data_IF_112510066756
#
_entry.id   IF_112510066756
#
_cell.length_a   1.000
_cell.length_b   1.000
_cell.length_c   1.000
_cell.angle_alpha   90.00
_cell.angle_beta   90.00
_cell.angle_gamma   90.00
#
_symmetry.space_group_name_H-M   'P 1'
#
loop_
_entity.id
_entity.type
_entity.pdbx_description
1 polymer ?
#
# COMPACT_ATOMS: atom_id res chain seq x y z
N UNK A 1 49.50 9.83 -14.10
CA UNK A 1 48.55 8.81 -13.26
C UNK A 1 47.46 9.47 -12.37
N UNK A 2 47.95 9.90 -11.90
CA UNK A 2 47.06 10.77 -11.16
C UNK A 2 46.21 11.54 -11.69
N UNK A 3 46.03 12.24 -11.72
CA UNK A 3 45.39 13.40 -12.99
C UNK A 3 44.62 12.39 -13.84
N UNK A 4 44.57 11.79 -14.42
CA UNK A 4 43.51 10.60 -15.10
C UNK A 4 42.60 10.49 -14.79
N UNK A 5 43.04 9.48 -13.26
CA UNK A 5 42.24 9.24 -12.53
C UNK A 5 41.49 9.59 -11.79
N UNK A 6 41.56 11.11 -11.79
CA UNK A 6 40.57 12.21 -11.23
C UNK A 6 40.19 12.68 -11.93
N UNK A 7 39.85 12.38 -13.47
CA UNK A 7 39.15 12.78 -14.43
C UNK A 7 37.89 11.74 -15.01
N UNK A 8 38.48 10.92 -14.52
CA UNK A 8 37.66 9.37 -14.58
C UNK A 8 36.74 9.58 -13.46
N UNK A 9 37.53 9.48 -12.52
CA UNK A 9 36.29 9.63 -11.69
C UNK A 9 35.22 11.04 -11.36
N UNK A 10 35.63 12.08 -11.64
CA UNK A 10 34.36 13.31 -12.08
C UNK A 10 34.10 13.12 -13.34
N UNK A 11 34.25 12.34 -14.48
CA UNK A 11 32.75 11.55 -15.63
C UNK A 11 32.61 10.42 -14.87
N UNK A 12 32.16 9.74 -14.10
CA UNK A 12 31.66 8.61 -13.54
C UNK A 12 30.99 9.78 -12.49
N UNK A 13 31.13 10.30 -11.76
CA UNK A 13 30.13 11.22 -10.83
C UNK A 13 29.11 12.35 -11.30
N UNK A 14 29.57 12.85 -12.90
CA UNK A 14 28.63 13.36 -13.63
C UNK A 14 27.54 12.51 -14.54
N UNK A 15 27.84 11.11 -14.64
CA UNK A 15 26.72 10.62 -15.21
C UNK A 15 26.18 9.81 -13.83
N UNK A 16 26.84 9.48 -12.73
CA UNK A 16 25.83 9.17 -11.89
C UNK A 16 24.42 10.08 -11.63
N UNK A 17 25.17 11.62 -11.59
CA UNK A 17 23.89 12.38 -11.14
C UNK A 17 22.94 13.11 -12.27
N UNK A 18 23.58 12.63 -13.56
CA UNK A 18 22.77 13.07 -14.67
C UNK A 18 21.87 11.53 -14.41
N UNK A 19 22.39 10.41 -14.33
CA UNK A 19 21.44 9.63 -13.99
C UNK A 19 19.99 9.72 -12.94
N UNK A 20 20.90 9.94 -11.72
CA UNK A 20 19.36 10.35 -11.26
C UNK A 20 18.62 11.60 -11.01
N UNK A 21 19.36 12.23 -11.94
CA UNK A 21 18.31 14.08 -11.93
C UNK A 21 17.13 12.97 -13.23
N UNK A 22 17.45 11.85 -14.25
CA UNK A 22 16.80 11.68 -15.27
C UNK A 22 15.68 10.68 -14.43
N UNK A 23 15.78 9.64 -13.36
CA UNK A 23 15.21 9.02 -12.66
C UNK A 23 14.01 9.82 -11.93
N UNK A 24 14.90 10.98 -10.94
CA UNK A 24 13.58 12.00 -10.67
C UNK A 24 12.86 12.58 -11.25
N UNK A 25 13.14 13.15 -12.88
CA UNK A 25 12.23 13.46 -13.42
C UNK A 25 11.27 12.44 -14.22
N UNK A 26 11.72 11.42 -14.22
CA UNK A 26 10.67 10.24 -14.57
C UNK A 26 9.65 9.60 -13.66
N UNK A 27 10.17 10.01 -12.55
CA UNK A 27 9.07 10.12 -11.31
C UNK A 27 8.12 10.87 -11.14
N UNK A 28 9.22 12.07 -11.40
CA UNK A 28 7.79 13.42 -11.31
C UNK A 28 6.74 13.07 -12.09
N UNK A 29 6.85 12.72 -13.77
CA UNK A 29 5.87 12.64 -14.59
C UNK A 29 5.06 11.64 -14.41
N UNK A 30 5.65 10.33 -13.72
CA UNK A 30 4.84 9.47 -13.13
C UNK A 30 3.87 10.00 -12.23
N UNK A 31 4.15 10.77 -11.21
CA UNK A 31 3.17 11.31 -10.45
C UNK A 31 2.46 12.14 -11.25
N UNK A 32 2.55 12.85 -12.03
CA UNK A 32 1.76 13.79 -12.57
C UNK A 32 0.32 12.70 -13.32
N UNK A 33 0.96 11.90 -14.00
CA UNK A 33 0.03 10.78 -14.65
C UNK A 33 -1.31 10.57 -13.70
N UNK A 34 -0.47 9.37 -12.94
CA UNK A 34 -1.06 8.96 -11.70
C UNK A 34 -2.03 10.05 -10.96
N UNK A 35 -1.54 11.16 -10.90
CA UNK A 35 -2.68 12.38 -9.86
C UNK A 35 -3.87 12.25 -11.07
N UNK A 36 -3.60 12.43 -12.66
CA UNK A 36 -4.75 12.65 -13.40
C UNK A 36 -5.54 11.73 -13.75
N UNK A 37 -5.03 10.27 -13.63
CA UNK A 37 -5.81 9.19 -13.66
C UNK A 37 -6.34 8.60 -12.23
N UNK A 38 -6.01 9.38 -11.23
CA UNK A 38 -6.71 9.09 -10.06
C UNK A 38 -7.26 10.35 -9.20
N UNK A 39 -8.25 10.79 -9.53
CA UNK A 39 -8.49 12.29 -8.92
C UNK A 39 -9.17 12.14 -7.85
N UNK A 40 -9.86 10.80 -7.34
CA UNK A 40 -10.97 10.80 -6.34
C UNK A 40 -10.06 10.22 -5.41
N UNK A 41 -9.02 10.27 -4.87
CA UNK A 41 -8.14 9.67 -4.15
C UNK A 41 -6.69 10.96 -3.85
N UNK A 42 -6.03 11.04 -2.53
CA UNK A 42 -5.23 12.05 -2.80
C UNK A 42 -3.77 10.93 -1.84
N UNK A 43 -3.54 9.89 -3.18
CA UNK A 43 -2.58 9.50 -2.89
C UNK A 43 -1.53 10.03 -3.98
N UNK A 44 0.31 9.55 -3.62
CA UNK A 44 1.14 9.81 -4.82
C UNK A 44 2.10 8.55 -4.85
N UNK A 45 2.38 8.34 -6.23
CA UNK A 45 3.21 7.58 -6.18
C UNK A 45 4.69 7.94 -5.63
N UNK A 46 5.46 7.01 -4.73
CA UNK A 46 6.54 6.97 -4.45
C UNK A 46 7.67 6.46 -5.37
N UNK A 47 7.51 5.12 -5.93
CA UNK A 47 8.47 5.01 -7.04
C UNK A 47 7.64 4.67 -8.57
N UNK A 48 7.99 4.28 -9.16
CA UNK A 48 7.11 4.36 -10.91
C UNK A 48 6.78 2.05 -10.44
N UNK A 49 5.76 2.18 -10.91
CA UNK A 49 4.95 0.74 -11.17
C UNK A 49 4.04 0.77 -11.85
N UNK A 50 3.68 -1.02 -12.54
CA UNK A 50 2.60 -1.10 -13.44
C UNK A 50 1.47 -0.31 -12.85
N UNK A 51 0.63 1.28 -13.29
CA UNK A 51 -0.52 1.24 -12.72
C UNK A 51 -2.09 0.26 -13.33
N UNK A 52 -1.69 0.05 -13.89
CA UNK A 52 -2.76 -1.15 -14.23
C UNK A 52 -3.00 -2.58 -13.34
N UNK A 53 -2.24 -2.44 -12.69
CA UNK A 53 -1.98 -3.44 -11.53
C UNK A 53 -2.18 -3.03 -10.30
N UNK A 54 -3.10 -1.58 -10.51
CA UNK A 54 -3.03 -0.62 -9.03
C UNK A 54 -4.57 -0.23 -9.17
N UNK A 55 -5.45 -0.59 -8.08
CA UNK A 55 -6.90 -0.25 -7.80
C UNK A 55 -6.68 0.51 -6.27
N UNK A 56 -7.56 2.19 -6.38
CA UNK A 56 -7.54 3.09 -5.22
C UNK A 56 -8.61 3.82 -4.88
N UNK A 57 -9.34 3.53 -4.02
CA UNK A 57 -10.96 3.62 -3.81
C UNK A 57 -10.49 5.47 -3.30
N UNK A 58 -11.65 5.69 -3.18
CA UNK A 58 -12.12 7.33 -2.74
C UNK A 58 -11.28 7.48 -1.69
N UNK A 59 -10.86 8.83 -1.53
CA UNK A 59 -10.41 9.90 -0.49
C UNK A 59 -9.60 9.05 0.41
N UNK A 60 -8.79 7.73 0.03
CA UNK A 60 -7.81 7.38 0.40
C UNK A 60 -6.21 8.06 0.14
N UNK A 61 -5.27 7.96 1.02
CA UNK A 61 -4.66 9.19 0.92
C UNK A 61 -3.17 8.66 1.42
N UNK A 62 -1.79 9.18 1.08
CA UNK A 62 -0.89 8.61 1.49
C UNK A 62 0.20 8.42 0.23
N UNK A 63 1.15 7.86 0.49
CA UNK A 63 2.78 7.81 -0.72
C UNK A 63 2.78 6.23 -0.97
N UNK A 64 2.58 5.33 -2.14
CA UNK A 64 2.54 4.39 -2.75
C UNK A 64 4.07 3.76 -2.97
N UNK A 65 4.58 3.27 -2.60
CA UNK A 65 6.24 2.30 -2.70
C UNK A 65 5.58 0.97 -3.41
N UNK A 66 5.15 0.77 -4.45
CA UNK A 66 4.54 -0.85 -4.84
C UNK A 66 5.71 -1.31 -5.42
N UNK A 67 6.05 -2.78 -5.23
CA UNK A 67 7.04 -3.53 -5.89
C UNK A 67 6.46 -4.38 -6.57
N UNK A 68 6.62 -4.29 -7.79
CA UNK A 68 6.05 -5.42 -9.10
C UNK A 68 7.15 -6.16 -9.81
N UNK A 69 6.87 -7.50 -10.33
CA UNK A 69 8.09 -8.11 -11.03
C UNK A 69 7.43 -8.54 -12.24
N UNK A 70 6.11 -7.94 -12.44
CA UNK A 70 5.29 -8.81 -13.75
C UNK A 70 5.02 -9.75 -13.60
N UNK A 71 4.59 -10.80 -12.62
CA UNK A 71 3.74 -11.94 -12.60
C UNK A 71 2.70 -11.32 -12.78
N UNK A 72 1.52 -11.91 -13.98
CA UNK A 72 0.08 -11.86 -13.89
C UNK A 72 -0.90 -11.33 -12.79
N UNK A 73 -0.43 -12.55 -11.95
CA UNK A 73 -1.38 -13.00 -10.32
C UNK A 73 -0.82 -11.62 -9.87
N UNK A 74 -0.22 -10.74 -9.82
CA UNK A 74 -0.05 -9.30 -9.10
C UNK A 74 -0.97 -8.55 -9.42
N UNK A 75 -1.45 -8.29 -8.49
CA UNK A 75 -2.50 -6.93 -8.35
C UNK A 75 -2.86 -6.10 -6.79
N UNK A 76 -2.71 -5.21 -6.56
CA UNK A 76 -3.04 -4.28 -5.12
C UNK A 76 -4.28 -3.27 -5.53
N UNK A 77 -5.20 -3.98 -4.98
CA UNK A 77 -6.89 -3.67 -4.70
C UNK A 77 -6.84 -2.28 -2.59
N UNK A 78 -6.44 -1.58 -2.95
CA UNK A 78 -7.02 -0.40 -1.53
C UNK A 78 -8.15 0.01 -1.85
N UNK A 79 -8.68 0.15 -0.58
CA UNK A 79 -10.39 0.53 -0.63
C UNK A 79 -10.23 1.88 -0.35
N UNK A 80 -11.48 2.32 0.21
CA UNK A 80 -11.75 3.67 0.52
C UNK A 80 -11.78 4.19 1.70
N UNK A 81 -11.34 5.80 1.89
CA UNK A 81 -10.52 6.34 2.89
C UNK A 81 -9.47 5.86 4.23
N UNK A 82 -8.69 5.45 3.21
CA UNK A 82 -7.30 4.35 3.52
C UNK A 82 -6.38 5.44 4.17
N UNK A 83 -6.09 5.06 5.35
CA UNK A 83 -4.50 6.28 5.67
C UNK A 83 -3.03 5.75 5.30
N UNK A 84 -2.64 6.01 4.46
CA UNK A 84 -1.07 5.47 4.32
C UNK A 84 -0.23 6.31 4.95
N UNK A 85 0.79 5.85 5.68
CA UNK A 85 2.14 7.06 6.34
C UNK A 85 2.72 6.68 5.35
N UNK A 86 3.73 7.36 5.68
CA UNK A 86 5.62 7.39 4.68
C UNK A 86 6.11 6.26 4.80
N UNK A 87 6.78 5.33 3.78
CA UNK A 87 7.45 4.51 3.77
C UNK A 87 6.82 3.17 4.10
N UNK A 88 5.87 2.91 3.53
CA UNK A 88 4.63 1.60 4.01
C UNK A 88 5.20 1.25 1.83
N UNK A 89 5.24 -0.31 2.19
CA UNK A 89 5.65 -0.53 0.73
C UNK A 89 4.77 -2.09 1.42
N UNK A 90 4.34 -2.16 -0.93
CA UNK A 90 3.29 -3.01 -0.61
C UNK A 90 4.29 -3.77 -1.70
N UNK A 91 4.62 -5.34 -1.40
CA UNK A 91 5.63 -6.78 -2.33
C UNK A 91 4.60 -7.47 -2.72
N UNK A 92 4.11 -7.14 -4.44
CA UNK A 92 2.93 -7.66 -4.85
C UNK A 92 3.90 -9.14 -5.77
N UNK A 93 5.14 -9.44 -5.38
CA UNK A 93 5.62 -10.73 -5.67
C UNK A 93 6.90 -10.56 -5.38
N UNK A 94 8.00 -11.01 -6.54
CA UNK A 94 9.25 -11.45 -6.25
C UNK A 94 10.27 -12.49 -5.32
N UNK A 95 8.96 -13.43 -5.47
CA UNK A 95 9.74 -14.47 -4.41
C UNK A 95 10.11 -15.53 -5.33
N UNK A 96 10.98 -16.33 -4.64
CA UNK A 96 12.24 -17.02 -5.26
C UNK A 96 11.46 -18.58 -4.88
N UNK A 97 11.42 -19.63 -5.80
CA UNK A 97 11.28 -21.25 -5.93
C UNK A 97 12.06 -21.72 -4.61
N UNK A 98 11.84 -22.19 -3.02
CA UNK A 98 12.28 -22.48 -1.91
C UNK A 98 12.78 -24.27 -2.36
N UNK A 99 12.03 -24.83 -3.30
CA UNK A 99 11.93 -26.32 -3.63
C UNK A 99 12.78 -26.97 -4.55
N UNK A 100 14.08 -25.95 -4.96
CA UNK A 100 15.33 -26.53 -5.55
C UNK A 100 16.40 -26.04 -5.52
N UNK A 101 17.65 -26.67 -5.78
CA UNK A 101 18.91 -26.74 -5.30
C UNK A 101 19.70 -25.39 -4.66
N UNK A 102 19.39 -24.31 -5.17
CA UNK A 102 19.28 -23.23 -5.00
C UNK A 102 18.01 -22.36 -5.50
N UNK A 103 18.01 -21.34 -4.83
CA UNK A 103 16.95 -19.98 -4.64
C UNK A 103 17.70 -19.19 -6.01
N UNK A 104 19.07 -19.01 -6.21
CA UNK A 104 19.50 -17.90 -6.97
C UNK A 104 18.63 -18.84 -8.17
N UNK A 105 18.63 -17.33 -9.13
CA UNK A 105 18.17 -17.43 -10.31
C UNK A 105 19.80 -17.36 -11.95
N UNK A 106 20.31 -18.98 -11.33
CA UNK A 106 21.25 -19.35 -12.58
C UNK A 106 20.89 -18.38 -13.96
N UNK A 107 19.87 -18.86 -14.51
CA UNK A 107 19.46 -18.63 -16.15
C UNK A 107 19.55 -16.95 -15.98
N UNK A 108 19.53 -16.39 -15.24
CA UNK A 108 19.29 -14.67 -15.44
C UNK A 108 20.74 -14.12 -14.90
N UNK A 109 21.01 -14.93 -14.07
CA UNK A 109 22.55 -13.92 -13.14
C UNK A 109 23.56 -14.20 -13.89
N UNK A 110 24.09 -15.67 -14.17
CA UNK A 110 25.13 -16.09 -14.23
C UNK A 110 24.60 -16.66 -15.91
N UNK A 111 23.70 -17.12 -16.51
CA UNK A 111 23.95 -17.50 -18.09
C UNK A 111 23.59 -16.12 -18.93
N UNK A 112 22.95 -15.37 -18.23
CA UNK A 112 22.49 -14.29 -18.95
C UNK A 112 21.34 -14.52 -19.94
N UNK A 113 20.37 -15.65 -19.65
CA UNK A 113 19.32 -15.78 -20.50
C UNK A 113 18.42 -15.72 -19.81
N UNK A 114 16.83 -15.03 -20.40
CA UNK A 114 15.36 -14.97 -19.85
C UNK A 114 15.15 -15.78 -19.17
N UNK A 115 14.38 -15.47 -18.15
CA UNK A 115 13.00 -16.54 -16.96
C UNK A 115 12.56 -17.67 -17.86
N UNK A 116 12.24 -18.28 -17.70
CA UNK A 116 11.55 -19.38 -18.49
C UNK A 116 10.21 -19.24 -17.47
N UNK A 117 10.18 -18.74 -16.15
CA UNK A 117 8.55 -18.60 -15.49
C UNK A 117 8.77 -16.70 -14.82
N UNK A 118 7.67 -16.22 -14.68
CA UNK A 118 7.41 -15.40 -14.34
C UNK A 118 8.29 -15.50 -12.47
N UNK A 119 8.59 -14.46 -11.96
CA UNK A 119 9.07 -14.55 -10.04
C UNK A 119 7.48 -14.73 -9.48
N UNK A 120 7.34 -15.70 -8.60
CA UNK A 120 6.37 -16.28 -7.71
C UNK A 120 5.88 -14.87 -6.88
N UNK A 121 4.70 -15.10 -6.78
CA UNK A 121 3.44 -14.01 -5.68
C UNK A 121 2.64 -15.21 -5.15
N UNK A 122 1.71 -14.78 -4.33
CA UNK A 122 0.88 -15.12 -3.40
C UNK A 122 -0.67 -14.69 -4.04
N UNK A 123 -0.32 -14.12 -4.71
CA UNK A 123 -1.66 -13.33 -5.67
C UNK A 123 -1.69 -11.86 -5.31
N UNK A 124 -3.06 -11.05 -5.23
CA UNK A 124 -3.03 -9.67 -4.89
C UNK A 124 -3.00 -9.34 -3.40
N UNK A 125 -2.64 -7.76 -3.47
CA UNK A 125 -2.76 -7.65 -1.87
C UNK A 125 -4.24 -6.98 -1.42
N UNK A 126 -4.89 -7.27 -0.77
CA UNK A 126 -6.39 -6.45 -0.77
C UNK A 126 -6.51 -5.93 0.59
N UNK A 127 -6.86 -4.24 0.68
CA UNK A 127 -6.86 -3.48 1.63
C UNK A 127 -7.97 -3.26 1.68
N UNK A 128 -8.87 -3.74 2.76
CA UNK A 128 -10.85 -3.14 2.82
C UNK A 128 -10.89 -1.22 3.34
N UNK A 129 -11.81 -0.86 3.45
CA UNK A 129 -12.08 0.20 3.52
C UNK A 129 -11.53 0.57 4.68
N UNK A 130 -11.11 2.10 4.88
CA UNK A 130 -11.00 2.56 6.28
C UNK A 130 -9.59 1.70 7.31
N UNK A 131 -8.71 1.11 6.81
CA UNK A 131 -7.59 0.20 7.02
C UNK A 131 -6.39 2.55 7.19
N UNK A 132 -5.83 2.08 8.90
CA UNK A 132 -4.57 2.91 8.65
C UNK A 132 -3.51 2.12 8.62
N UNK A 133 -2.77 2.33 7.42
CA UNK A 133 -1.41 0.98 7.71
C UNK A 133 -0.22 2.56 7.90
N UNK A 134 0.43 2.29 9.25
CA UNK A 134 1.59 2.95 9.73
C UNK A 134 3.20 3.31 9.25
N UNK A 135 3.52 4.13 9.86
CA UNK A 135 5.19 4.42 8.92
C UNK A 135 5.64 3.22 8.80
N UNK A 136 6.13 3.39 7.56
CA UNK A 136 7.33 1.94 7.46
C UNK A 136 6.88 0.68 7.38
N UNK A 137 5.73 0.42 7.56
CA UNK A 137 4.56 -0.94 7.61
C UNK A 137 5.20 -1.56 6.02
N UNK A 138 5.25 -2.95 5.66
CA UNK A 138 5.34 -4.09 4.81
C UNK A 138 4.43 -5.05 4.69
N UNK A 139 3.70 -4.73 3.19
CA UNK A 139 2.73 -5.70 3.02
C UNK A 139 2.89 -6.51 2.22
N UNK A 140 2.45 -8.14 2.27
CA UNK A 140 3.28 -9.48 1.07
C UNK A 140 2.19 -9.45 0.15
N UNK A 141 2.64 -9.89 -0.75
CA UNK A 141 1.20 -10.62 -1.73
C UNK A 141 0.86 -11.98 -1.20
N UNK A 142 -0.58 -11.90 -1.88
CA UNK A 142 -1.79 -12.77 -1.24
C UNK A 142 -2.29 -12.58 0.38
N UNK A 143 -2.49 -11.12 0.52
CA UNK A 143 -2.91 -10.61 1.95
C UNK A 143 -3.66 -10.14 1.85
N UNK A 144 -4.90 -10.25 2.61
CA UNK A 144 -6.51 -9.18 2.88
C UNK A 144 -6.17 -8.86 4.26
N UNK A 145 -6.16 -7.68 4.21
CA UNK A 145 -6.38 -6.76 5.62
C UNK A 145 -7.67 -5.86 5.65
N UNK A 146 -8.60 -6.93 6.60
CA UNK A 146 -9.94 -6.12 6.68
C UNK A 146 -10.26 -5.00 7.20
N UNK A 147 -11.51 -4.66 6.94
CA UNK A 147 -11.89 -2.74 7.10
C UNK A 147 -11.64 -2.71 8.69
N UNK A 148 -11.26 -1.35 8.54
CA UNK A 148 -11.00 -0.25 10.10
C UNK A 148 -10.04 -1.02 10.49
N UNK A 149 -8.45 -2.17 9.89
CA UNK A 149 -7.73 -2.53 10.73
C UNK A 149 -6.83 -1.40 10.58
N UNK A 150 -5.84 -1.34 12.16
CA UNK A 150 -4.39 -0.68 11.93
C UNK A 150 -3.52 -1.82 11.86
N UNK A 151 -2.29 -1.27 11.16
CA UNK A 151 -1.08 -1.75 11.05
C UNK A 151 0.02 -1.27 11.50
N UNK A 152 0.67 -1.47 13.13
CA UNK A 152 1.37 -0.20 13.40
C UNK A 152 2.63 -0.87 12.26
N UNK A 153 2.72 0.65 13.01
CA UNK A 153 4.70 0.72 12.14
C UNK A 153 5.61 0.07 12.52
N UNK A 154 6.27 0.25 11.66
CA UNK A 154 7.61 -1.50 11.05
C UNK A 154 6.72 -2.45 10.89
N UNK A 155 5.48 -3.13 11.11
CA UNK A 155 4.93 -4.07 11.33
C UNK A 155 4.96 -4.82 9.97
N UNK A 156 5.92 -6.55 9.36
CA UNK A 156 5.51 -7.29 8.26
C UNK A 156 4.16 -7.81 8.09
N UNK A 157 3.35 -7.42 7.15
CA UNK A 157 2.02 -8.39 7.41
C UNK A 157 2.43 -9.10 6.06
N UNK A 158 2.42 -10.74 6.33
CA UNK A 158 1.94 -11.82 5.66
C UNK A 158 1.01 -12.85 5.86
N UNK A 159 0.16 -12.48 6.47
CA UNK A 159 -1.29 -13.59 6.66
C UNK A 159 -2.38 -12.30 6.39
N UNK A 160 -4.06 -12.78 6.18
CA UNK A 160 -4.95 -12.14 6.52
C UNK A 160 -4.85 -11.80 7.65
N UNK A 161 -5.89 -10.38 7.88
CA UNK A 161 -6.17 -9.57 9.21
C UNK A 161 -7.29 -9.60 9.12
N UNK A 162 -8.01 -10.00 10.14
CA UNK A 162 -9.53 -9.67 10.22
C UNK A 162 -9.56 -7.85 10.38
N UNK A 163 -11.53 -7.81 10.07
CA UNK A 163 -11.56 -6.59 10.20
C UNK A 163 -11.13 -6.27 11.72
N UNK A 164 -10.91 -4.57 11.90
CA UNK A 164 -10.91 -4.05 13.11
C UNK A 164 -10.16 -4.40 13.95
N UNK A 165 -9.25 -5.02 13.32
CA UNK A 165 -7.91 -5.46 14.03
C UNK A 165 -6.45 -4.28 14.37
N UNK A 166 -6.19 -4.41 15.47
CA UNK A 166 -4.84 -4.27 15.76
C UNK A 166 -3.63 -4.86 15.70
N UNK A 167 -2.91 -4.61 14.63
CA UNK A 167 -1.88 -5.67 13.95
C UNK A 167 -0.40 -5.09 14.48
N UNK A 168 0.45 -5.82 15.67
CA UNK A 168 2.11 -5.03 15.53
C UNK A 168 3.21 -6.46 15.66
N UNK A 169 3.94 -6.39 14.60
CA UNK A 169 4.78 -7.00 14.11
C UNK A 169 4.49 -8.11 13.05
N UNK A 170 3.58 -8.02 12.62
CA UNK A 170 2.29 -8.72 11.89
C UNK A 170 1.52 -9.94 12.69
N UNK A 171 1.26 -9.76 13.67
CA UNK A 171 0.32 -10.21 14.41
C UNK A 171 -0.79 -9.43 15.19
N UNK A 172 -1.82 -10.06 15.10
CA UNK A 172 -2.89 -9.49 15.66
C UNK A 172 -2.66 -9.57 17.46
N UNK A 173 -3.14 -8.36 17.61
CA UNK A 173 -2.57 -7.95 19.08
C UNK A 173 -3.88 -7.94 19.65
N UNK A 174 -4.92 -7.19 19.08
CA UNK A 174 -6.49 -7.20 20.08
C UNK A 174 -7.42 -6.83 18.81
N UNK A 175 -8.32 -6.41 18.93
CA UNK A 175 -9.64 -5.84 18.32
C UNK A 175 -9.61 -4.42 18.59
N UNK A 176 -9.94 -3.57 17.98
CA UNK A 176 -10.61 -2.50 17.71
C UNK A 176 -11.75 -2.46 19.32
N UNK A 177 -12.85 -3.09 18.92
CA UNK A 177 -14.01 -3.35 19.31
C UNK A 177 -14.75 -4.82 19.59
N UNK A 178 -15.67 -4.31 20.48
CA UNK A 178 -16.36 -6.27 20.81
C UNK A 178 -16.70 -6.41 19.52
N UNK A 179 -17.44 -8.08 19.18
CA UNK A 179 -17.73 -8.30 17.83
C UNK A 179 -19.28 -8.03 17.64
N UNK A 180 -20.08 -7.15 18.48
CA UNK A 180 -21.52 -6.74 18.31
C UNK A 180 -21.23 -5.67 17.49
N UNK A 181 -20.10 -4.76 18.03
CA UNK A 181 -19.82 -3.02 17.57
C UNK A 181 -19.37 -3.42 16.17
N UNK A 182 -18.38 -4.37 16.05
CA UNK A 182 -18.03 -4.42 14.48
C UNK A 182 -18.66 -5.01 13.83
N UNK A 183 -19.72 -6.38 13.71
CA UNK A 183 -21.13 -6.74 12.63
C UNK A 183 -21.81 -5.02 12.43
N UNK A 184 -22.24 -3.82 13.38
CA UNK A 184 -22.72 -2.55 13.28
C UNK A 184 -21.57 -2.18 12.17
N UNK A 185 -20.53 -1.94 12.80
CA UNK A 185 -19.82 -0.74 11.78
C UNK A 185 -19.34 -1.60 10.73
N UNK A 186 -19.13 -2.73 10.28
CA UNK A 186 -18.79 -3.31 8.76
C UNK A 186 -19.99 -2.97 7.30
N UNK A 187 -21.11 -2.58 7.72
CA UNK A 187 -22.29 -2.22 6.90
C UNK A 187 -22.56 -1.11 7.14
N UNK A 188 -21.07 0.07 7.41
CA UNK A 188 -21.23 1.46 7.04
C UNK A 188 -20.45 1.77 5.61
N UNK A 189 -20.88 2.17 5.00
CA UNK A 189 -20.22 2.73 3.53
C UNK A 189 -20.31 4.78 4.06
N UNK A 190 -19.05 4.76 4.33
CA UNK A 190 -18.13 5.42 4.72
C UNK A 190 -18.69 7.07 3.47
N UNK A 191 -18.74 6.45 1.98
CA UNK A 191 -19.06 7.09 1.13
C UNK A 191 -20.40 7.89 1.28
N UNK A 192 -21.44 7.31 1.64
CA UNK A 192 -22.67 7.93 1.57
C UNK A 192 -22.42 9.15 2.80
N UNK A 193 -21.63 8.81 3.81
CA UNK A 193 -21.34 9.67 5.04
C UNK A 193 -20.84 11.19 4.53
N UNK A 194 -19.50 10.85 3.44
CA UNK A 194 -19.36 12.14 2.57
C UNK A 194 -20.27 12.65 1.58
N UNK A 195 -20.91 12.21 1.34
CA UNK A 195 -22.35 12.58 0.01
C UNK A 195 -23.02 13.54 0.96
N UNK A 196 -23.20 13.47 2.09
CA UNK A 196 -23.78 14.27 3.01
C UNK A 196 -24.08 15.60 2.74
N UNK A 197 -25.07 16.80 2.49
CA UNK A 197 -24.78 18.53 2.48
C UNK A 197 -24.57 18.86 3.96
N UNK A 198 -24.92 18.44 5.09
CA UNK A 198 -24.60 18.45 6.54
C UNK A 198 -23.36 17.71 7.00
N UNK A 199 -22.56 17.36 6.36
CA UNK A 199 -21.59 16.88 6.85
C UNK A 199 -20.87 17.53 7.79
N UNK A 200 -20.31 19.04 7.75
CA UNK A 200 -20.04 19.62 8.80
C UNK A 200 -20.98 19.87 9.83
N UNK A 201 -22.01 19.73 10.07
CA UNK A 201 -22.77 19.55 11.09
C UNK A 201 -22.64 18.61 11.96
N UNK A 202 -22.41 17.67 11.05
CA UNK A 202 -22.10 16.01 12.11
C UNK A 202 -20.79 15.67 11.29
N UNK A 203 -20.30 16.50 11.79
CA UNK A 203 -18.72 16.33 11.85
C UNK A 203 -18.34 15.31 12.76
N UNK A 204 -18.60 16.49 14.14
CA UNK A 204 -18.41 16.14 15.93
C UNK A 204 -19.06 14.82 16.11
N UNK A 205 -19.88 14.06 14.92
CA UNK A 205 -20.52 12.69 16.01
C UNK A 205 -19.62 11.77 15.10
N UNK A 206 -19.01 11.91 13.91
CA UNK A 206 -17.83 11.30 13.56
C UNK A 206 -16.31 11.05 14.44
N UNK A 207 -15.73 12.33 15.47
CA UNK A 207 -15.04 12.20 16.44
C UNK A 207 -15.47 11.41 17.71
N UNK A 208 -16.67 11.66 17.60
CA UNK A 208 -17.39 10.39 19.45
C UNK A 208 -16.85 9.19 19.28
N UNK A 209 -16.21 8.83 20.44
CA UNK A 209 -16.22 8.01 20.85
C UNK A 209 -17.07 6.56 20.87
N UNK A 210 -17.20 5.55 20.13
CA UNK A 210 -18.53 4.25 19.91
C UNK A 210 -18.22 3.69 21.31
N UNK A 211 -19.95 3.60 21.83
CA UNK A 211 -19.90 2.33 22.85
C UNK A 211 -21.19 1.30 21.91
N UNK A 212 -21.33 0.14 22.96
CA UNK A 212 -22.36 -0.23 22.46
C UNK A 212 -23.93 0.12 22.90
N UNK A 213 -23.73 1.65 23.74
CA UNK A 213 -25.01 2.36 23.88
C UNK A 213 -25.00 2.96 23.43
N UNK A 214 -24.07 4.10 22.90
CA UNK A 214 -24.40 4.97 21.86
C UNK A 214 -24.67 4.53 20.18
N UNK A 215 -23.97 3.73 19.99
CA UNK A 215 -23.52 2.98 18.12
C UNK A 215 -24.91 3.48 17.99
N UNK A 216 -25.97 2.60 18.03
CA UNK A 216 -27.25 2.85 17.29
C UNK A 216 -28.00 4.29 16.82
N UNK A 217 -27.46 5.39 17.82
CA UNK A 217 -28.00 6.37 18.42
C UNK A 217 -26.97 7.51 16.87
N UNK A 218 -25.62 7.18 17.09
CA UNK A 218 -24.93 7.36 16.08
C UNK A 218 -24.85 7.10 14.66
N UNK A 219 -25.41 5.94 14.62
CA UNK A 219 -25.43 5.44 13.00
C UNK A 219 -26.69 6.02 12.64
N UNK A 220 -27.36 6.14 12.97
CA UNK A 220 -28.61 6.89 13.20
C UNK A 220 -29.00 8.05 12.36
N UNK A 221 -27.61 9.12 13.04
CA UNK A 221 -27.54 10.20 12.86
C UNK A 221 -26.71 10.65 11.43
N UNK A 222 -25.49 9.08 10.91
CA UNK A 222 -24.65 9.82 10.45
C UNK A 222 -25.19 8.71 8.53
N UNK A 223 -25.88 8.10 8.86
CA UNK A 223 -26.62 7.32 7.95
C UNK A 223 -27.95 7.86 7.58
#
# INVERSE_FOLDING_TARGET
MRTLQKLKTIWECRKELLLDSKIKIDLIAFQKEWRKKNPHNFTIAGCKFNPDKVEIGESTYGTLHIHCWDNPAEHLKIGNFCSIAENVHFLLGGMHPTNRITTYPYRGGVMHMPSIEPTLTKGPIIIEDDVWICYGATILSGVTIGKGSIIAAKSIVAKDIPPYSIVINGDVKKRRFSDELIKKLQNIDLRKIKERKDLQEISFILDTDITETNIDKIISKIL
#
